data_IF_014585859192
#
_entry.id   IF_014585859192
#
_cell.length_a   1.000
_cell.length_b   1.000
_cell.length_c   1.000
_cell.angle_alpha   90.00
_cell.angle_beta   90.00
_cell.angle_gamma   90.00
#
_symmetry.space_group_name_H-M   'P 1'
#
loop_
_entity.id
_entity.type
_entity.pdbx_description
1 polymer ?
#
# COMPACT_ATOMS: atom_id res chain seq x y z
N UNK A 1 -27.68 12.44 3.79
CA UNK A 1 -27.47 11.89 5.08
C UNK A 1 -25.77 11.32 4.71
N UNK A 2 -25.00 12.68 5.42
CA UNK A 2 -23.54 12.21 6.01
C UNK A 2 -23.16 11.29 7.12
N UNK A 3 -23.59 9.93 6.37
CA UNK A 3 -22.94 9.41 7.37
C UNK A 3 -21.43 9.69 7.84
N UNK A 4 -21.13 9.74 8.74
CA UNK A 4 -19.96 9.95 10.13
C UNK A 4 -19.32 8.83 10.15
N UNK A 5 -19.27 7.42 9.75
CA UNK A 5 -19.03 6.32 10.51
C UNK A 5 -17.52 6.51 10.18
N UNK A 6 -16.75 6.80 11.78
CA UNK A 6 -15.16 6.68 11.76
C UNK A 6 -14.61 5.45 11.64
N UNK A 7 -13.31 5.13 11.33
CA UNK A 7 -12.79 3.98 10.98
C UNK A 7 -11.89 4.30 11.58
N UNK A 8 -10.95 3.22 12.39
CA UNK A 8 -9.50 2.39 12.80
C UNK A 8 -8.93 2.50 11.98
N UNK A 9 -7.55 2.90 12.26
CA UNK A 9 -6.60 2.35 10.82
C UNK A 9 -5.34 2.89 12.39
N UNK A 10 -4.15 2.41 11.48
CA UNK A 10 -2.67 2.17 12.28
C UNK A 10 -1.71 2.41 10.83
N UNK A 11 -0.97 3.97 11.39
CA UNK A 11 0.05 3.65 10.73
C UNK A 11 1.48 3.14 11.51
N UNK A 12 2.47 2.28 10.62
CA UNK A 12 3.85 1.60 11.36
C UNK A 12 4.50 2.52 11.88
N UNK A 13 4.42 4.24 11.73
CA UNK A 13 5.39 4.87 12.61
C UNK A 13 4.58 5.74 13.65
N UNK A 14 3.61 6.10 13.08
CA UNK A 14 2.58 7.33 14.63
C UNK A 14 1.46 6.22 15.43
N UNK A 15 1.33 5.09 14.77
CA UNK A 15 0.00 4.47 15.67
C UNK A 15 -0.97 4.47 14.79
N UNK A 16 -1.91 4.12 15.85
CA UNK A 16 -3.51 4.05 15.78
C UNK A 16 -3.67 5.60 15.67
N UNK A 17 -5.01 5.82 14.62
CA UNK A 17 -5.22 7.03 13.73
C UNK A 17 -6.86 6.70 13.25
N UNK A 18 -7.57 7.72 13.81
CA UNK A 18 -9.15 7.77 13.28
C UNK A 18 -9.09 8.49 12.09
N UNK A 19 -9.69 7.66 11.34
CA UNK A 19 -9.97 8.15 9.67
C UNK A 19 -11.63 8.00 9.23
N UNK A 20 -11.89 8.85 8.25
CA UNK A 20 -13.57 8.92 7.12
C UNK A 20 -12.90 7.40 6.26
N UNK A 21 -14.07 7.54 6.06
CA UNK A 21 -14.22 6.06 4.50
C UNK A 21 -13.53 6.59 3.39
N UNK A 22 -13.99 8.14 3.35
CA UNK A 22 -13.24 8.62 1.93
C UNK A 22 -11.86 9.08 1.70
N UNK A 23 -11.20 8.81 3.17
CA UNK A 23 -9.38 9.11 3.30
C UNK A 23 -9.12 7.20 2.54
N UNK A 24 -9.76 6.49 2.19
CA UNK A 24 -9.27 5.54 2.19
C UNK A 24 -9.14 5.47 -0.08
N UNK A 25 -8.59 4.71 -0.45
CA UNK A 25 -8.64 4.18 -1.48
C UNK A 25 -8.52 2.40 -1.88
N UNK A 26 -9.58 1.60 -2.21
CA UNK A 26 -9.50 0.45 -1.96
C UNK A 26 -9.27 0.08 -3.45
N UNK A 27 -8.82 -0.87 -3.46
CA UNK A 27 -8.61 -1.96 -4.89
C UNK A 27 -8.65 -3.56 -4.50
N UNK A 28 -9.37 -3.77 -5.82
CA UNK A 28 -10.25 -4.99 -5.78
C UNK A 28 -9.25 -5.79 -6.31
N UNK A 29 -8.70 -7.45 -6.44
CA UNK A 29 -8.78 -8.03 -7.38
C UNK A 29 -9.96 -8.80 -8.08
N UNK A 30 -9.48 -9.39 -9.30
CA UNK A 30 -10.60 -9.39 -9.74
C UNK A 30 -11.22 -11.55 -9.99
N UNK A 31 -9.77 -11.88 -8.90
CA UNK A 31 -9.61 -13.50 -8.35
C UNK A 31 -10.32 -13.27 -6.95
N UNK A 32 -11.30 -14.01 -6.34
CA UNK A 32 -12.12 -13.84 -5.51
C UNK A 32 -11.77 -14.50 -4.05
N UNK A 33 -10.52 -15.44 -4.47
CA UNK A 33 -9.79 -15.62 -3.56
C UNK A 33 -8.98 -14.68 -2.59
N UNK A 34 -8.51 -13.76 -3.66
CA UNK A 34 -7.48 -12.83 -3.21
C UNK A 34 -8.02 -11.52 -2.57
N UNK A 35 -6.85 -11.70 -1.43
CA UNK A 35 -7.22 -10.00 -0.84
C UNK A 35 -7.45 -9.06 -1.40
N UNK A 36 -7.97 -8.01 -0.68
CA UNK A 36 -8.34 -6.53 -1.13
C UNK A 36 -7.18 -5.67 -0.85
N UNK A 37 -6.94 -4.59 -1.44
CA UNK A 37 -5.65 -3.60 -0.50
C UNK A 37 -6.71 -2.76 -0.40
N UNK A 38 -6.21 -1.75 0.70
CA UNK A 38 -6.64 -0.65 1.18
C UNK A 38 -5.54 0.41 1.05
N UNK A 39 -5.68 1.66 0.78
CA UNK A 39 -4.67 2.62 1.07
C UNK A 39 -5.03 3.85 1.68
N UNK A 40 -4.19 4.69 2.33
CA UNK A 40 -5.01 5.55 3.22
C UNK A 40 -3.42 6.59 3.49
N UNK A 41 -3.40 8.17 3.42
CA UNK A 41 -2.54 8.60 3.82
C UNK A 41 -2.68 9.13 5.19
N UNK A 42 -1.15 8.88 5.88
CA UNK A 42 -1.22 9.25 7.34
C UNK A 42 -1.54 10.60 7.74
N UNK A 43 -2.70 11.74 7.86
CA UNK A 43 -2.11 12.77 8.32
C UNK A 43 -1.26 13.28 9.24
N UNK A 44 -0.19 12.86 9.75
CA UNK A 44 0.83 12.98 10.54
C UNK A 44 2.38 13.16 10.03
N UNK A 45 2.69 11.81 9.48
CA UNK A 45 3.80 11.90 8.62
C UNK A 45 3.57 12.18 7.17
N UNK A 46 2.33 11.97 6.71
CA UNK A 46 1.95 11.89 5.40
C UNK A 46 2.53 10.61 4.36
N UNK A 47 2.54 9.54 5.41
CA UNK A 47 3.48 8.39 4.29
C UNK A 47 1.93 7.46 4.33
N UNK A 48 2.21 6.88 2.72
CA UNK A 48 1.15 5.93 2.65
C UNK A 48 1.49 4.70 3.28
N UNK A 49 -0.06 4.13 3.42
CA UNK A 49 -0.35 3.14 4.31
C UNK A 49 -1.09 2.17 3.75
N UNK A 50 -0.85 0.72 3.20
CA UNK A 50 -0.77 -0.41 2.72
C UNK A 50 -1.87 -1.44 3.82
N UNK A 51 -2.93 -1.46 3.36
CA UNK A 51 -3.17 -2.69 4.45
C UNK A 51 -4.52 -3.48 3.98
N UNK A 52 -3.81 -5.17 3.92
CA UNK A 52 -4.41 -5.82 3.33
C UNK A 52 -5.69 -6.62 4.13
N UNK A 53 -6.86 -6.74 3.49
CA UNK A 53 -8.27 -6.92 3.68
C UNK A 53 -8.67 -8.00 3.31
N UNK A 54 -10.04 -8.13 3.95
CA UNK A 54 -10.82 -9.26 2.59
C UNK A 54 -11.82 -8.34 1.76
N UNK A 55 -12.19 -8.91 0.75
CA UNK A 55 -13.47 -8.13 -0.45
C UNK A 55 -14.10 -7.51 0.03
N UNK A 56 -14.87 -7.98 1.15
CA UNK A 56 -16.21 -8.01 1.56
C UNK A 56 -15.75 -6.44 2.42
N UNK A 57 -14.52 -6.49 2.80
CA UNK A 57 -14.05 -5.02 3.87
C UNK A 57 -13.93 -4.27 3.09
N UNK A 58 -13.55 -4.75 2.09
CA UNK A 58 -12.97 -3.62 0.82
C UNK A 58 -14.41 -2.75 0.05
N UNK A 59 -15.46 -3.76 0.28
CA UNK A 59 -16.52 -3.08 -0.81
C UNK A 59 -17.33 -2.71 0.20
N UNK A 60 -17.60 -2.68 1.71
CA UNK A 60 -17.63 -2.07 2.65
C UNK A 60 -17.65 -1.00 2.46
N UNK A 61 -16.26 -0.52 2.66
CA UNK A 61 -15.48 0.70 2.68
C UNK A 61 -15.97 1.82 1.48
N UNK A 62 -15.96 0.91 -0.02
CA UNK A 62 -16.37 2.03 -1.07
C UNK A 62 -17.95 1.99 -0.61
N UNK A 63 -18.71 1.21 0.02
CA UNK A 63 -19.94 1.51 0.02
C UNK A 63 -20.41 2.74 1.18
N UNK A 64 -19.36 2.90 1.95
CA UNK A 64 -19.20 3.86 3.05
C UNK A 64 -18.51 5.29 2.41
N UNK A 65 -17.68 5.52 1.30
CA UNK A 65 -17.54 6.50 0.50
C UNK A 65 -15.57 6.11 0.22
N UNK A 66 -15.55 5.24 0.00
CA UNK A 66 -13.69 4.76 -0.21
C UNK A 66 -13.71 5.17 -1.88
N UNK A 67 -12.61 5.27 -2.29
CA UNK A 67 -12.76 5.22 -3.88
C UNK A 67 -12.00 4.40 -4.14
N UNK A 68 -12.51 3.75 -5.36
CA UNK A 68 -12.21 2.42 -5.99
C UNK A 68 -10.57 2.76 -6.88
N UNK A 69 -9.39 2.13 -6.34
CA UNK A 69 -8.69 2.65 -7.38
C UNK A 69 -8.98 1.73 -9.23
N UNK A 70 -8.64 2.50 -9.85
CA UNK A 70 -8.24 2.12 -10.95
C UNK A 70 -7.05 1.82 -11.82
N UNK A 71 -5.90 1.63 -10.51
CA UNK A 71 -4.77 1.14 -11.16
C UNK A 71 -4.71 -0.50 -11.04
N UNK A 72 -3.93 -1.05 -11.34
CA UNK A 72 -3.41 -2.65 -11.33
C UNK A 72 -2.69 -2.35 -9.86
N UNK A 73 -2.82 -3.12 -8.75
CA UNK A 73 -1.44 -3.48 -7.49
C UNK A 73 -0.78 -4.40 -8.39
N UNK A 74 0.46 -3.20 -8.05
CA UNK A 74 1.71 -4.52 -8.66
C UNK A 74 2.12 -5.46 -7.76
N UNK A 75 2.82 -6.50 -8.13
CA UNK A 75 2.57 -7.82 -7.56
C UNK A 75 3.10 -8.09 -6.23
N UNK A 76 4.01 -7.60 -6.59
CA UNK A 76 5.02 -7.55 -5.12
C UNK A 76 4.59 -6.75 -3.73
N UNK A 77 3.34 -5.59 -3.83
CA UNK A 77 2.39 -5.30 -3.09
C UNK A 77 1.40 -6.75 -2.49
N UNK A 78 1.08 -7.43 -3.01
CA UNK A 78 0.03 -8.40 -2.91
C UNK A 78 0.95 -10.19 -2.29
N UNK A 79 2.42 -9.87 -2.83
CA UNK A 79 3.20 -10.87 -2.93
C UNK A 79 3.12 -10.68 -1.13
N UNK A 80 3.30 -12.53 -0.54
CA UNK A 80 3.65 -12.81 0.78
C UNK A 80 5.07 -12.32 0.98
N UNK A 81 5.20 -11.48 2.17
CA UNK A 81 6.46 -10.46 2.90
C UNK A 81 7.36 -11.98 3.12
N UNK A 82 8.56 -12.11 2.21
CA UNK A 82 9.38 -13.42 3.12
C UNK A 82 10.85 -12.55 3.11
N UNK A 83 11.46 -13.05 3.72
CA UNK A 83 12.71 -12.49 4.37
C UNK A 83 12.83 -11.66 5.60
N UNK A 84 13.63 -11.02 5.39
CA UNK A 84 14.60 -10.23 6.57
C UNK A 84 13.82 -8.84 5.99
N UNK A 85 13.31 -7.54 7.33
CA UNK A 85 12.81 -6.40 6.63
C UNK A 85 14.05 -5.67 5.97
N UNK A 86 14.13 -5.04 4.85
CA UNK A 86 14.86 -3.79 4.44
C UNK A 86 14.98 -2.78 5.58
N UNK A 87 16.47 -2.66 5.84
CA UNK A 87 17.12 -2.10 7.01
C UNK A 87 17.75 -0.49 5.85
N UNK A 88 18.46 0.26 6.92
CA UNK A 88 18.93 1.66 5.85
C UNK A 88 20.44 1.11 5.51
N UNK A 89 21.13 0.45 6.17
CA UNK A 89 22.32 -0.59 5.54
C UNK A 89 22.35 -0.92 4.37
N UNK A 90 20.94 -2.27 4.17
CA UNK A 90 20.80 -2.63 2.97
C UNK A 90 20.34 -1.59 1.82
N UNK A 91 20.18 -0.60 1.65
CA UNK A 91 20.12 0.43 0.98
C UNK A 91 21.20 1.54 0.53
N UNK A 92 22.49 1.16 1.42
CA UNK A 92 23.44 1.97 1.22
C UNK A 92 24.68 0.68 0.34
N UNK A 93 24.05 -0.42 0.90
CA UNK A 93 24.93 -1.47 0.32
C UNK A 93 24.28 -1.58 -1.32
N UNK A 94 23.25 -1.79 -1.48
CA UNK A 94 23.02 -1.24 -2.87
C UNK A 94 23.40 -0.28 -3.83
N UNK A 95 23.56 0.97 -2.90
CA UNK A 95 24.35 2.06 -3.63
C UNK A 95 25.31 1.75 -4.12
N UNK A 96 26.39 1.51 -3.34
CA UNK A 96 27.77 1.14 -3.40
C UNK A 96 27.68 0.17 -4.88
N UNK A 97 26.64 -1.29 -4.53
CA UNK A 97 26.80 -2.04 -5.47
C UNK A 97 26.71 -1.21 -7.13
N UNK A 98 25.87 -0.59 -7.05
CA UNK A 98 24.81 0.19 -8.27
C UNK A 98 26.43 1.02 -8.80
N UNK A 99 27.37 2.03 -8.00
CA UNK A 99 28.25 2.74 -8.17
C UNK A 99 29.27 1.83 -8.79
N UNK A 100 29.76 0.33 -8.10
CA UNK A 100 30.73 -0.24 -8.46
C UNK A 100 30.64 -0.77 -10.10
N UNK A 101 29.53 -0.84 -10.68
CA UNK A 101 28.89 -1.67 -11.35
C UNK A 101 28.95 -0.74 -12.98
N UNK A 102 30.35 -1.71 -13.82
CA UNK A 102 30.83 -0.77 -15.21
C UNK A 102 29.80 -0.27 -15.94
N UNK A 103 29.00 -0.94 -16.19
CA UNK A 103 27.49 -0.67 -17.08
C UNK A 103 26.17 0.41 -16.72
N UNK A 104 26.58 1.56 -17.10
CA UNK A 104 24.85 1.50 -16.76
C UNK A 104 23.73 1.51 -17.71
N UNK A 105 22.37 1.19 -17.05
CA UNK A 105 21.39 0.12 -17.44
C UNK A 105 21.63 -0.42 -18.99
N UNK A 106 22.21 -1.47 -18.97
CA UNK A 106 21.44 -1.74 -20.97
C UNK A 106 19.89 -1.31 -20.73
N UNK A 107 19.34 -0.47 -21.59
CA UNK A 107 18.25 0.06 -21.50
C UNK A 107 17.48 -0.90 -22.39
N UNK A 108 16.07 -1.30 -21.59
CA UNK A 108 15.24 -1.92 -21.97
C UNK A 108 14.28 -1.57 -22.67
N UNK A 109 15.06 -1.27 -24.12
CA UNK A 109 14.35 -1.14 -25.45
C UNK A 109 13.38 -1.86 -25.90
N UNK A 110 12.06 -1.56 -25.80
CA UNK A 110 10.83 -2.12 -26.28
C UNK A 110 10.80 -3.41 -27.15
#
# INVERSE_FOLDING_TARGET
>A
MRDRSRIQGRCPTCGPLTLLPRDFVCALPDDPESKALTEFHCPVCDGAVFTAVTQQEAKLLMLLGAARSTRPLPLELTEEKAGPPVTVDDVFDVHVALEAMCCPQAELTE
#
